data_IF_960986854626
#
_entry.id   IF_960986854626
#
_cell.length_a   1.000
_cell.length_b   1.000
_cell.length_c   1.000
_cell.angle_alpha   90.00
_cell.angle_beta   90.00
_cell.angle_gamma   90.00
#
_symmetry.space_group_name_H-M   'P 1'
#
loop_
_entity.id
_entity.type
_entity.pdbx_description
1 polymer ?
#
# COMPACT_ATOMS: atom_id res chain seq x y z
N UNK A 1 -21.91 -5.98 -6.44
CA UNK A 1 -20.76 -4.92 -5.96
C UNK A 1 -20.83 -4.51 -4.83
N UNK A 2 -21.76 -4.18 -3.66
CA UNK A 2 -21.58 -3.90 -2.38
C UNK A 2 -20.47 -4.81 -2.12
N UNK A 3 -20.33 -6.15 -2.02
CA UNK A 3 -19.43 -7.28 -1.23
C UNK A 3 -17.99 -6.70 -2.04
N UNK A 4 -18.14 -7.13 -3.98
CA UNK A 4 -16.40 -6.14 -4.07
C UNK A 4 -16.36 -4.85 -3.70
N UNK A 5 -16.85 -4.32 -3.36
CA UNK A 5 -16.21 -2.86 -3.12
C UNK A 5 -15.51 -3.05 -1.30
N UNK A 6 -16.12 -3.90 -0.49
CA UNK A 6 -16.27 -4.08 0.71
C UNK A 6 -14.53 -4.90 0.93
N UNK A 7 -14.57 -5.59 -0.35
CA UNK A 7 -13.64 -6.61 0.32
C UNK A 7 -12.09 -6.15 -0.94
N UNK A 8 -12.37 -5.05 -1.57
CA UNK A 8 -11.13 -5.06 -1.86
C UNK A 8 -11.09 -3.47 -1.28
N UNK A 9 -11.46 -2.80 -0.78
CA UNK A 9 -11.24 -1.62 0.43
C UNK A 9 -10.56 -1.85 1.34
N UNK A 10 -10.98 -3.61 1.96
CA UNK A 10 -9.98 -4.00 3.34
C UNK A 10 -8.66 -4.99 2.24
N UNK A 11 -8.38 -5.34 1.21
CA UNK A 11 -7.63 -5.96 0.83
C UNK A 11 -6.18 -4.47 0.68
N UNK A 12 -7.09 -3.56 -0.43
CA UNK A 12 -6.42 -2.64 -0.55
C UNK A 12 -5.77 -1.47 0.74
N UNK A 13 -6.83 -1.80 1.48
CA UNK A 13 -5.75 -0.90 2.93
C UNK A 13 -5.23 -2.02 3.58
N UNK A 14 -4.83 -3.14 4.19
CA UNK A 14 -3.64 -4.07 4.25
C UNK A 14 -2.70 -3.74 3.45
N UNK A 15 -2.87 -3.92 1.73
CA UNK A 15 -1.40 -3.67 0.93
C UNK A 15 -1.08 -2.44 1.33
N UNK A 16 -1.49 -1.13 1.55
CA UNK A 16 -1.03 0.11 1.98
C UNK A 16 -0.28 0.09 3.15
N UNK A 17 -0.11 -1.04 3.68
CA UNK A 17 0.37 -1.29 5.39
C UNK A 17 0.30 0.13 6.43
N UNK A 18 -0.80 0.55 6.19
CA UNK A 18 -1.46 1.68 7.07
C UNK A 18 -0.40 1.73 8.67
N UNK A 19 -0.24 0.75 9.46
CA UNK A 19 0.35 0.83 10.22
C UNK A 19 1.51 0.94 10.77
N UNK A 20 2.31 0.21 9.48
CA UNK A 20 3.72 0.36 9.01
C UNK A 20 4.03 1.94 8.73
N UNK A 21 3.05 2.63 7.67
CA UNK A 21 3.01 4.34 6.93
C UNK A 21 2.98 5.22 8.75
N UNK A 22 2.30 4.64 9.36
CA UNK A 22 1.86 5.58 10.12
C UNK A 22 3.16 5.28 11.44
N UNK A 23 3.93 4.36 11.85
CA UNK A 23 5.13 4.53 12.68
C UNK A 23 6.18 5.35 12.08
N UNK A 24 6.04 5.01 10.59
CA UNK A 24 7.48 5.95 10.51
C UNK A 24 7.16 7.29 10.22
N UNK A 25 5.59 7.73 10.00
CA UNK A 25 5.19 8.89 10.05
C UNK A 25 5.72 9.21 10.86
N UNK A 26 5.09 9.06 12.09
CA UNK A 26 5.75 8.69 13.98
C UNK A 26 6.74 9.61 14.05
N UNK A 27 7.82 8.94 13.60
CA UNK A 27 8.95 9.36 13.43
C UNK A 27 9.49 10.31 12.99
N UNK A 28 9.21 10.60 11.70
CA UNK A 28 9.98 11.12 10.94
C UNK A 28 9.01 12.80 11.46
N UNK A 29 8.24 12.78 11.90
CA UNK A 29 7.21 14.28 12.37
C UNK A 29 7.19 14.10 13.88
N UNK A 30 8.43 14.08 14.60
CA UNK A 30 8.37 13.39 15.99
C UNK A 30 8.75 15.24 16.69
N UNK A 31 9.36 16.17 16.03
CA UNK A 31 10.12 17.16 16.14
C UNK A 31 9.15 18.76 15.43
N UNK A 32 8.02 18.10 14.52
CA UNK A 32 7.06 18.94 14.07
C UNK A 32 5.89 19.65 15.17
N UNK A 33 5.28 20.44 14.80
CA UNK A 33 3.82 21.36 15.31
C UNK A 33 2.76 20.42 14.63
N UNK A 34 1.60 20.50 15.38
CA UNK A 34 0.28 19.84 15.08
C UNK A 34 -0.23 20.38 13.45
N UNK A 35 -0.18 21.03 13.32
CA UNK A 35 -0.38 22.10 11.96
C UNK A 35 0.45 21.29 10.96
N UNK A 36 1.83 21.33 10.75
CA UNK A 36 2.50 20.56 9.89
C UNK A 36 2.69 19.13 9.81
N UNK A 37 2.30 18.40 10.99
CA UNK A 37 2.25 17.12 10.96
C UNK A 37 1.19 16.75 10.03
N UNK A 38 -0.31 17.82 10.50
CA UNK A 38 -1.36 17.61 9.58
C UNK A 38 -1.25 18.20 7.63
N UNK A 39 -0.38 19.08 7.73
CA UNK A 39 0.04 19.27 6.25
C UNK A 39 0.75 18.07 5.47
N UNK A 40 1.78 17.72 6.11
CA UNK A 40 2.60 16.19 5.72
C UNK A 40 1.55 15.40 5.76
N UNK A 41 0.52 14.73 6.41
CA UNK A 41 -0.09 13.69 6.50
C UNK A 41 -1.47 14.47 4.86
N UNK A 42 -2.10 15.27 5.12
CA UNK A 42 -2.66 15.68 3.72
C UNK A 42 -1.91 15.52 2.32
N UNK A 43 -1.02 15.80 2.29
CA UNK A 43 -0.05 15.95 1.30
C UNK A 43 0.74 14.18 0.90
N UNK A 44 0.89 13.77 2.06
CA UNK A 44 1.06 12.23 1.66
C UNK A 44 -0.20 11.35 1.24
N UNK A 45 -1.34 11.49 1.65
CA UNK A 45 -2.23 11.09 1.30
C UNK A 45 -2.50 10.88 -0.34
N UNK A 46 -2.74 12.59 -0.51
CA UNK A 46 -2.73 13.23 -2.17
C UNK A 46 -1.96 12.33 -2.94
N UNK A 47 -0.39 12.28 -2.42
CA UNK A 47 0.34 11.80 -2.97
C UNK A 47 0.03 10.38 -3.70
N UNK A 48 0.18 9.39 -2.39
CA UNK A 48 -0.44 8.50 -2.61
C UNK A 48 -1.93 7.47 -3.22
N UNK A 49 -2.82 8.87 -3.05
CA UNK A 49 -3.62 8.75 -3.71
C UNK A 49 -3.81 8.37 -5.50
N UNK A 50 -3.27 9.76 -5.65
CA UNK A 50 -2.69 10.14 -7.19
C UNK A 50 -2.40 8.79 -7.89
N UNK A 51 -0.61 8.60 -7.19
CA UNK A 51 0.01 7.26 -7.63
C UNK A 51 -0.32 6.20 -7.81
N UNK A 52 -1.38 5.88 -6.90
CA UNK A 52 -2.21 4.40 -6.64
C UNK A 52 -2.89 4.39 -7.79
N UNK A 53 -3.85 5.72 -7.86
CA UNK A 53 -4.73 5.30 -9.23
C UNK A 53 -4.22 5.57 -10.50
N UNK A 54 -3.51 6.10 -11.03
CA UNK A 54 -2.27 5.64 -11.98
C UNK A 54 -1.93 4.52 -12.24
N UNK A 55 -1.24 3.88 -11.68
CA UNK A 55 -1.06 2.32 -11.54
C UNK A 55 -1.83 1.98 -11.75
N UNK A 56 -2.81 1.88 -10.58
CA UNK A 56 -4.14 1.11 -11.15
C UNK A 56 -5.24 1.57 -12.73
N UNK A 57 -4.96 2.52 -13.44
CA UNK A 57 -5.60 2.63 -14.50
C UNK A 57 -4.22 2.28 -15.76
N UNK A 58 -2.89 2.20 -15.05
CA UNK A 58 -1.87 1.59 -16.35
C UNK A 58 -1.65 0.41 -16.13
N UNK A 59 -2.14 -0.85 -15.59
CA UNK A 59 -2.30 -1.74 -15.78
C UNK A 59 -1.67 -2.72 -17.13
N UNK A 60 -3.62 -2.15 -17.72
CA UNK A 60 -3.35 -3.32 -19.15
C UNK A 60 -2.39 -2.41 -19.87
N UNK A 61 -1.58 -0.94 -19.99
CA UNK A 61 -0.89 0.03 -20.98
C UNK A 61 0.11 -1.25 -20.65
N UNK A 62 0.90 -1.28 -19.52
CA UNK A 62 1.91 -1.81 -19.12
C UNK A 62 2.58 -3.09 -19.52
N UNK A 63 1.67 -4.22 -19.24
CA UNK A 63 1.85 -4.96 -19.48
C UNK A 63 1.76 -5.48 -21.50
N UNK A 64 0.98 -4.87 -21.59
CA UNK A 64 1.26 -5.37 -23.85
C UNK A 64 2.12 -4.21 -23.89
N UNK A 65 2.77 -3.36 -23.22
CA UNK A 65 4.10 -2.75 -23.99
C UNK A 65 5.66 -3.44 -23.55
N UNK A 66 5.21 -4.57 -22.29
CA UNK A 66 6.70 -4.73 -21.59
C UNK A 66 6.42 -6.32 -22.36
N UNK A 67 5.69 -6.88 -22.82
CA UNK A 67 5.17 -8.47 -23.89
C UNK A 67 5.41 -9.74 -22.66
N UNK A 68 5.22 -9.11 -21.61
CA UNK A 68 4.88 -9.99 -20.15
C UNK A 68 3.52 -10.47 -19.90
N UNK A 69 3.22 -11.10 -19.63
CA UNK A 69 1.91 -12.16 -19.19
C UNK A 69 1.54 -11.91 -17.40
N UNK A 70 0.03 -11.55 -17.58
CA UNK A 70 -0.47 -10.63 -16.31
C UNK A 70 -0.08 -11.92 -15.57
N UNK A 71 -0.07 -13.16 -15.87
CA UNK A 71 0.38 -14.31 -14.44
C UNK A 71 1.50 -14.40 -14.38
N UNK A 72 2.66 -14.40 -15.40
CA UNK A 72 4.04 -14.01 -14.90
C UNK A 72 4.58 -13.09 -13.99
N UNK A 73 3.46 -11.90 -14.50
CA UNK A 73 3.73 -10.79 -13.67
C UNK A 73 3.06 -10.64 -11.83
N UNK A 74 1.57 -11.70 -11.98
CA UNK A 74 1.14 -11.86 -11.05
C UNK A 74 2.32 -12.72 -9.48
N UNK A 75 3.29 -13.73 -10.37
CA UNK A 75 4.37 -14.41 -9.22
C UNK A 75 5.03 -13.63 -9.22
N UNK A 76 5.84 -12.76 -9.62
CA UNK A 76 7.05 -11.74 -9.66
C UNK A 76 6.59 -10.54 -8.28
N UNK A 77 5.41 -9.94 -8.31
CA UNK A 77 4.52 -9.15 -7.81
C UNK A 77 3.89 -10.07 -5.90
N UNK A 78 3.97 -10.76 -6.15
CA UNK A 78 3.14 -11.76 -5.09
C UNK A 78 4.52 -12.23 -4.21
N UNK A 79 5.95 -12.46 -5.14
CA UNK A 79 7.09 -12.84 -4.06
C UNK A 79 7.62 -11.45 -3.71
N UNK A 80 7.25 -10.35 -4.43
CA UNK A 80 7.72 -8.70 -3.72
C UNK A 80 6.67 -8.47 -2.53
N UNK A 81 5.78 -8.47 -2.76
CA UNK A 81 4.53 -8.84 -1.98
C UNK A 81 4.92 -9.85 -0.45
N UNK A 82 5.28 -10.84 -0.79
CA UNK A 82 5.66 -11.68 0.36
C UNK A 82 7.07 -11.13 0.90
N UNK A 83 8.37 -10.88 0.54
CA UNK A 83 9.35 -10.56 0.75
C UNK A 83 8.64 -8.93 1.82
N UNK A 84 8.36 -7.85 1.28
CA UNK A 84 7.34 -6.91 2.24
C UNK A 84 6.66 -7.52 3.65
N UNK A 85 6.36 -8.44 3.55
CA UNK A 85 5.19 -9.68 4.37
C UNK A 85 6.31 -9.92 5.94
N UNK A 86 7.30 -10.36 5.37
CA UNK A 86 8.33 -10.95 5.60
C UNK A 86 9.36 -9.88 6.59
N UNK A 87 9.76 -8.85 5.90
CA UNK A 87 9.75 -7.41 6.56
C UNK A 87 8.92 -7.13 7.50
N UNK A 88 8.14 -6.74 7.49
CA UNK A 88 7.25 -6.34 8.24
C UNK A 88 7.27 -7.07 9.84
N UNK A 89 6.90 -8.24 9.44
CA UNK A 89 6.86 -9.33 10.90
C UNK A 89 8.19 -9.47 11.38
N UNK A 90 9.51 -9.11 10.90
CA UNK A 90 11.04 -9.34 11.17
C UNK A 90 11.10 -7.85 12.21
N UNK A 91 10.64 -7.07 11.48
CA UNK A 91 10.89 -5.18 12.36
C UNK A 91 11.69 -4.79 11.34
N UNK A 92 12.55 -5.24 10.58
CA UNK A 92 13.68 -4.81 9.96
C UNK A 92 13.24 -3.63 9.26
N UNK A 93 13.74 -2.46 10.04
CA UNK A 93 13.45 -1.03 9.99
C UNK A 93 14.24 -0.93 8.37
N UNK A 94 14.00 -0.55 6.96
CA UNK A 94 14.85 -0.30 6.14
C UNK A 94 14.77 1.36 6.29
N UNK A 95 16.17 1.82 6.58
CA UNK A 95 16.57 3.09 7.14
C UNK A 95 16.53 3.35 5.21
N UNK A 96 15.49 4.42 5.21
CA UNK A 96 15.83 5.04 4.14
C UNK A 96 15.61 6.85 4.31
N UNK A 97 17.34 6.95 4.58
CA UNK A 97 17.80 8.43 4.59
C UNK A 97 17.13 9.25 4.15
N UNK A 98 16.42 10.07 4.33
CA UNK A 98 16.01 11.40 3.53
C UNK A 98 16.96 12.14 3.43
N UNK A 99 17.14 12.26 1.68
CA UNK A 99 18.02 13.23 1.43
C UNK A 99 17.90 14.20 1.53
N UNK A 100 18.78 15.51 2.44
CA UNK A 100 18.61 17.10 2.94
C UNK A 100 17.98 17.27 1.18
N UNK A 101 16.71 18.54 1.57
CA UNK A 101 15.97 18.76 0.49
C UNK A 101 14.54 17.89 -0.04
N UNK A 102 14.46 16.90 0.53
CA UNK A 102 13.70 16.73 -0.61
C UNK A 102 12.30 16.60 0.37
N UNK A 103 10.84 16.62 -0.25
CA UNK A 103 9.57 16.69 0.73
C UNK A 103 9.60 15.64 1.08
N UNK A 104 9.25 15.46 2.53
CA UNK A 104 9.12 14.25 3.38
C UNK A 104 7.93 14.02 2.91
N UNK A 105 6.79 14.10 2.59
CA UNK A 105 5.28 14.08 2.29
C UNK A 105 5.22 12.55 1.19
N UNK A 106 5.95 13.38 -0.02
CA UNK A 106 6.44 12.40 -1.07
C UNK A 106 7.10 11.42 -0.97
N UNK A 107 8.63 11.63 -0.70
CA UNK A 107 9.71 10.68 -0.50
C UNK A 107 10.36 11.25 1.31
N UNK A 108 9.97 10.09 2.24
CA UNK A 108 9.79 8.47 1.47
C UNK A 108 8.59 8.26 1.59
N UNK A 109 7.84 8.86 2.63
CA UNK A 109 6.64 8.58 2.67
C UNK A 109 5.33 7.90 1.70
N UNK A 110 5.29 8.72 0.66
CA UNK A 110 4.39 8.47 -0.55
C UNK A 110 4.84 6.81 -0.73
N UNK A 111 6.21 7.42 -1.90
CA UNK A 111 6.98 6.51 -2.60
C UNK A 111 8.00 6.42 -1.46
N UNK A 112 9.29 5.53 -1.17
CA UNK A 112 8.23 4.47 -1.78
C UNK A 112 7.71 3.29 -0.54
N UNK A 113 7.38 4.17 0.82
CA UNK A 113 6.91 3.54 2.41
C UNK A 113 5.35 2.86 2.04
N UNK A 114 4.53 3.92 1.35
CA UNK A 114 3.54 3.35 1.35
C UNK A 114 3.12 2.51 -0.48
N UNK A 115 3.40 3.33 -1.13
CA UNK A 115 3.72 2.84 -2.60
C UNK A 115 4.79 2.54 -3.13
N UNK A 116 4.78 1.07 -2.00
CA UNK A 116 6.24 0.33 -2.49
C UNK A 116 6.40 -0.60 -3.72
N UNK A 117 7.83 -1.27 -4.27
CA UNK A 117 7.42 -1.99 -5.54
C UNK A 117 6.05 -3.29 -5.28
N UNK A 118 6.06 -3.94 -4.16
CA UNK A 118 5.01 -4.49 -4.16
C UNK A 118 3.60 -3.91 -4.13
N UNK A 119 3.50 -2.97 -3.63
CA UNK A 119 2.54 -2.20 -3.66
C UNK A 119 2.09 -1.75 -5.03
N UNK A 120 2.86 -1.18 -6.40
CA UNK A 120 2.81 -0.78 -7.78
C UNK A 120 2.88 -2.32 -7.98
N UNK A 121 3.07 -3.29 -8.21
CA UNK A 121 2.73 -4.61 -8.63
C UNK A 121 1.63 -5.04 -8.44
N UNK A 122 0.99 -5.12 -7.44
CA UNK A 122 0.05 -5.58 -7.26
C UNK A 122 -1.38 -4.79 -7.47
N UNK A 123 -1.43 -3.04 -7.45
CA UNK A 123 -2.27 -2.56 -8.37
C UNK A 123 -2.37 -2.53 -9.57
N UNK A 124 -1.14 -2.65 -10.38
CA UNK A 124 -0.86 -3.01 -11.52
C UNK A 124 -1.91 -4.19 -11.84
N UNK A 125 -1.84 -5.22 -11.28
CA UNK A 125 -2.14 -6.53 -11.58
C UNK A 125 -4.16 -6.37 -11.32
N UNK A 126 -4.48 -5.69 -10.27
CA UNK A 126 -5.75 -4.80 -9.69
C UNK A 126 -6.40 -4.67 -11.08
N UNK A 127 -5.51 -3.16 -11.66
CA UNK A 127 -6.16 -2.62 -12.69
C UNK A 127 -6.50 -3.24 -14.41
N UNK A 128 -5.59 -4.27 -14.33
CA UNK A 128 -5.43 -5.61 -15.37
C UNK A 128 -6.68 -6.47 -15.69
N UNK A 129 -6.78 -6.92 -13.95
CA UNK A 129 -7.62 -8.01 -13.81
C UNK A 129 -9.17 -7.52 -13.72
N UNK A 130 -9.60 -6.10 -13.56
CA UNK A 130 -11.14 -6.19 -13.52
C UNK A 130 -11.47 -5.09 -15.08
N UNK A 131 -12.36 -6.01 -15.43
CA UNK A 131 -12.67 -5.81 -17.54
C UNK A 131 -13.73 -5.18 -17.36
N UNK A 132 -14.62 -5.14 -16.57
CA UNK A 132 -15.75 -4.23 -16.65
C UNK A 132 -15.67 -2.53 -16.50
N UNK A 133 -16.00 -1.83 -17.13
CA UNK A 133 -16.26 -0.37 -16.82
C UNK A 133 -16.84 -0.04 -15.14
N UNK A 134 -17.97 -0.95 -14.52
CA UNK A 134 -18.51 -0.70 -13.48
C UNK A 134 -17.59 -1.34 -12.43
N UNK A 135 -16.96 -2.33 -12.85
CA UNK A 135 -15.79 -3.27 -12.19
C UNK A 135 -15.04 -1.96 -11.26
N UNK A 136 -14.41 -1.78 -12.97
CA UNK A 136 -13.28 -1.05 -12.63
C UNK A 136 -13.52 0.55 -11.63
N UNK A 137 -14.80 0.96 -11.85
CA UNK A 137 -15.11 2.29 -11.14
C UNK A 137 -15.44 1.54 -9.11
N UNK A 138 -15.64 0.50 -9.04
CA UNK A 138 -15.60 0.13 -8.01
C UNK A 138 -14.57 -0.22 -7.24
N UNK A 139 -13.20 -0.40 -8.28
CA UNK A 139 -12.57 -0.89 -7.60
C UNK A 139 -11.39 0.52 -7.36
N UNK A 140 -12.02 1.46 -8.08
CA UNK A 140 -11.02 2.60 -8.09
C UNK A 140 -11.55 3.40 -6.83
N UNK A 141 -13.44 3.25 -6.51
CA UNK A 141 -13.33 3.67 -4.99
C UNK A 141 -13.91 3.13 -3.99
N UNK A 142 -12.83 1.77 -3.99
CA UNK A 142 -12.61 1.29 -3.15
C UNK A 142 -11.36 1.63 -2.55
N UNK A 143 -10.51 2.58 -3.72
CA UNK A 143 -9.08 2.58 -3.92
C UNK A 143 -9.07 3.74 -2.89
N UNK A 144 -9.57 4.86 -3.42
CA UNK A 144 -9.67 5.87 -3.18
C UNK A 144 -10.37 5.65 -1.73
N UNK A 145 -11.29 4.80 -0.97
CA UNK A 145 -11.53 4.71 0.30
C UNK A 145 -10.54 4.08 1.19
N UNK A 146 -9.46 2.94 0.79
CA UNK A 146 -9.02 2.86 1.35
C UNK A 146 -7.95 3.97 1.61
N UNK A 147 -6.87 4.49 0.83
CA UNK A 147 -6.15 5.57 0.52
C UNK A 147 -6.62 6.96 1.92
N UNK A 148 -8.09 7.31 1.95
CA UNK A 148 -8.53 8.31 2.62
C UNK A 148 -8.58 7.87 4.42
N UNK A 149 -8.46 6.49 4.03
CA UNK A 149 -8.63 5.50 5.65
C UNK A 149 -7.03 5.07 6.15
N UNK A 150 -6.51 5.36 5.41
CA UNK A 150 -4.98 5.68 5.81
C UNK A 150 -4.40 7.30 5.89
N UNK A 151 -4.85 8.27 5.20
CA UNK A 151 -5.35 9.89 5.53
C UNK A 151 -5.43 9.99 6.87
N UNK A 152 -6.67 8.71 7.08
CA UNK A 152 -7.38 9.17 8.59
C UNK A 152 -6.66 9.22 9.27
N UNK A 153 -5.73 7.76 9.12
CA UNK A 153 -4.74 7.12 10.41
C UNK A 153 -4.01 8.20 10.45
N UNK A 154 -3.16 8.96 9.62
CA UNK A 154 -1.70 9.42 9.78
C UNK A 154 -2.67 10.52 10.45
N UNK A 155 -3.64 11.11 9.93
CA UNK A 155 -4.18 12.51 10.49
C UNK A 155 -4.26 12.39 12.26
N UNK A 156 -4.75 11.02 12.53
CA UNK A 156 -4.96 10.34 13.81
C UNK A 156 -3.55 9.90 14.64
N UNK A 157 -2.24 10.12 14.57
CA UNK A 157 -1.38 9.35 14.60
C UNK A 157 -1.24 9.75 16.10
N UNK A 158 -1.42 10.91 16.54
CA UNK A 158 -0.97 11.46 17.97
C UNK A 158 -1.83 10.59 19.04
N UNK A 159 -3.12 10.95 18.82
CA UNK A 159 -4.42 9.98 19.34
C UNK A 159 -3.85 8.63 19.77
N UNK A 160 -3.48 8.43 18.31
CA UNK A 160 -3.11 6.78 18.04
C UNK A 160 -1.76 6.20 19.08
N UNK A 161 -0.70 6.78 18.80
CA UNK A 161 0.43 6.86 19.67
C UNK A 161 0.00 6.90 21.37
N UNK A 162 -0.67 7.53 21.51
CA UNK A 162 -0.98 7.51 23.16
C UNK A 162 -1.39 6.30 23.09
N UNK A 163 -2.86 5.76 22.36
CA UNK A 163 -3.45 4.96 22.81
C UNK A 163 -2.99 3.36 22.96
N UNK A 164 -2.13 3.66 21.34
CA UNK A 164 -1.58 1.94 21.16
C UNK A 164 -0.01 1.74 21.82
N UNK A 165 0.62 2.82 22.00
CA UNK A 165 2.30 2.90 22.39
C UNK A 165 2.73 2.15 21.45
N UNK A 166 4.37 2.21 21.56
CA UNK A 166 5.21 1.78 20.81
C UNK A 166 5.04 0.55 20.02
N UNK A 167 4.74 -0.43 21.66
CA UNK A 167 4.22 -1.94 21.28
C UNK A 167 3.21 -2.48 20.74
N UNK A 168 1.95 -1.50 21.02
CA UNK A 168 0.83 -2.09 20.28
C UNK A 168 1.14 -0.99 18.40
N UNK A 169 1.39 -0.10 18.53
CA UNK A 169 1.86 -0.22 16.65
C UNK A 169 2.75 -1.07 15.92
N UNK A 170 3.49 -1.73 16.61
CA UNK A 170 4.67 -2.84 16.58
C UNK A 170 3.68 -4.27 16.36
N UNK A 171 2.82 -4.38 17.05
CA UNK A 171 2.02 -5.91 16.74
C UNK A 171 0.91 -5.47 16.01
N UNK A 172 0.28 -4.23 15.32
CA UNK A 172 -0.67 -4.12 14.22
C UNK A 172 0.44 -4.01 13.04
N UNK A 173 1.59 -3.59 12.81
CA UNK A 173 2.65 -3.61 12.01
C UNK A 173 2.68 -5.40 11.31
N UNK A 174 2.80 -6.17 12.68
CA UNK A 174 3.09 -7.64 12.42
C UNK A 174 1.94 -7.96 12.04
N UNK A 175 0.81 -8.03 12.42
CA UNK A 175 -0.22 -8.45 11.96
C UNK A 175 -0.69 -8.31 10.35
N UNK A 176 -0.43 -6.93 9.89
CA UNK A 176 -0.36 -6.48 8.32
C UNK A 176 0.79 -7.51 7.81
N UNK A 177 1.97 -7.43 8.91
CA UNK A 177 2.61 -8.41 8.16
C UNK A 177 2.31 -9.96 7.74
N UNK A 178 1.45 -10.42 8.58
CA UNK A 178 1.07 -11.65 8.58
C UNK A 178 -0.44 -11.80 7.46
N UNK A 179 -0.90 -10.65 7.10
CA UNK A 179 -2.37 -10.61 6.37
C UNK A 179 -1.80 -10.64 4.65
N UNK A 180 -0.54 -10.14 4.58
CA UNK A 180 0.07 -9.20 3.25
C UNK A 180 1.12 -10.67 3.26
N UNK A 181 1.33 -11.46 3.72
CA UNK A 181 2.01 -12.56 3.56
C UNK A 181 0.92 -14.25 2.81
N UNK A 182 -0.20 -13.78 3.62
CA UNK A 182 -1.49 -15.14 3.07
C UNK A 182 -2.00 -14.07 1.36
N UNK A 183 -2.46 -12.45 1.66
CA UNK A 183 -2.21 -12.37 -0.02
C UNK A 183 -1.01 -12.39 -0.87
N UNK A 184 -0.11 -12.29 -0.66
CA UNK A 184 1.15 -12.78 -1.61
C UNK A 184 1.33 -13.84 -2.13
N UNK A 185 0.68 -15.25 -1.13
CA UNK A 185 0.37 -16.66 -1.93
C UNK A 185 -0.60 -16.92 -2.72
N UNK A 186 -1.55 -15.99 -1.78
CA UNK A 186 -2.68 -16.08 -2.78
C UNK A 186 -2.47 -15.72 -4.60
N UNK A 187 -1.84 -14.27 -4.65
CA UNK A 187 -1.52 -14.56 -6.03
C UNK A 187 -0.62 -14.86 -6.51
N UNK A 188 0.22 -15.47 -6.04
CA UNK A 188 1.17 -16.34 -6.51
C UNK A 188 0.80 -17.69 -7.06
N UNK A 189 -0.05 -18.33 -6.44
CA UNK A 189 -0.44 -19.80 -6.42
C UNK A 189 -1.92 -19.48 -7.97
N UNK A 190 -2.33 -18.09 -7.70
CA UNK A 190 -3.21 -17.65 -8.37
C UNK A 190 -2.79 -17.36 -10.15
N UNK A 191 -1.50 -17.01 -10.13
CA UNK A 191 -0.46 -16.98 -11.05
C UNK A 191 0.02 -18.27 -11.84
N UNK A 192 0.68 -19.31 -10.53
CA UNK A 192 0.79 -20.36 -11.20
C UNK A 192 -0.03 -21.25 -11.68
N UNK A 193 -1.49 -21.59 -11.00
CA UNK A 193 -2.83 -21.93 -11.70
C UNK A 193 -2.94 -21.47 -13.29
N UNK A 194 -2.95 -20.49 -13.27
CA UNK A 194 -3.17 -19.87 -14.89
C UNK A 194 -2.03 -19.86 -15.45
N UNK A 195 -1.03 -19.69 -15.27
CA UNK A 195 -0.29 -20.50 -16.23
C UNK A 195 0.09 -21.32 -16.51
N UNK A 196 -0.15 -22.32 -15.80
CA UNK A 196 -0.12 -23.99 -15.97
C UNK A 196 -1.16 -24.40 -16.77
N UNK A 197 -2.53 -23.94 -17.01
CA UNK A 197 -3.49 -23.81 -17.12
C UNK A 197 -3.67 -23.62 -18.41
#
# INVERSE_FOLDING_TARGET
>A
MITLFISLSMKLFFLLTPFFVLTVFLSMTEHMTKAEQRLVAIRTTMAVMVISLILYFAGNPIFSTLGITLDGFRIGAGSLLFLSAVSLVSGKRTSQEAAPDVDFAVVPLAIPITVGPATIGTLLILGAELGGPTERAVGAGALVCSCLSVGILLRSARPLKKLLGSVGLSVMTKITGLVLSAMAAQIVFTGIKNFLS
#
